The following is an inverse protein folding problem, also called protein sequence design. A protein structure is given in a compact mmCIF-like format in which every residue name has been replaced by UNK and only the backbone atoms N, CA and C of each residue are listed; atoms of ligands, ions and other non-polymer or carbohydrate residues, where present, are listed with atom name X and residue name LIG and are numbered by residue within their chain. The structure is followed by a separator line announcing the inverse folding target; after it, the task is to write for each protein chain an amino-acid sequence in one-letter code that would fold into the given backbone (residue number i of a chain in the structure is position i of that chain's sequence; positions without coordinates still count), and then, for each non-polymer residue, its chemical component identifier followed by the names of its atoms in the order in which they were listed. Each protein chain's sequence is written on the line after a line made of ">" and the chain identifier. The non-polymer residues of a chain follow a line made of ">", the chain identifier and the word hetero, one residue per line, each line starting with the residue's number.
data_IF_803740060768
#
_entry.id   IF_803740060768
#
_cell.length_a   1.000
_cell.length_b   1.000
_cell.length_c   1.000
_cell.angle_alpha   90.00
_cell.angle_beta   90.00
_cell.angle_gamma   90.00
#
_symmetry.space_group_name_H-M   'P 1'
#
loop_
_entity.id
_entity.type
_entity.pdbx_description
1 polymer ?
#
# COMPACT_ATOMS: atom_id res chain seq x y z
N UNK A 1 8.77 -12.07 9.77
CA UNK A 1 8.39 -12.85 8.38
C UNK A 1 7.17 -13.21 7.87
N UNK A 2 6.81 -14.08 9.04
CA UNK A 2 5.26 -14.41 9.24
C UNK A 2 4.16 -12.83 8.62
N UNK A 3 4.72 -11.56 8.95
CA UNK A 3 4.03 -10.51 8.73
C UNK A 3 4.19 -10.44 7.51
N UNK A 4 4.85 -10.20 6.98
CA UNK A 4 5.58 -9.69 5.60
C UNK A 4 4.21 -11.02 4.52
N UNK A 5 4.75 -11.77 4.61
CA UNK A 5 3.65 -13.11 3.82
C UNK A 5 2.58 -12.95 4.01
N UNK A 6 2.18 -12.67 5.28
CA UNK A 6 0.77 -12.22 5.72
C UNK A 6 0.01 -10.37 4.94
N UNK A 7 0.66 -9.61 4.23
CA UNK A 7 0.87 -8.56 3.93
C UNK A 7 0.46 -8.96 2.70
N UNK A 8 2.20 -9.87 1.74
CA UNK A 8 1.24 -10.10 0.49
C UNK A 8 0.49 -10.71 0.24
N UNK A 9 -0.15 -11.69 0.99
CA UNK A 9 -2.07 -12.38 1.32
C UNK A 9 -2.60 -11.24 0.97
N UNK A 10 -2.81 -10.23 1.88
CA UNK A 10 -3.33 -9.06 1.87
C UNK A 10 -3.43 -8.47 0.80
N UNK A 11 -2.13 -8.09 -0.09
CA UNK A 11 -2.47 -7.39 -1.02
C UNK A 11 -2.76 -7.95 -2.77
N UNK A 12 -3.11 -8.93 -2.19
CA UNK A 12 -3.86 -10.05 -3.58
C UNK A 12 -5.50 -9.38 -3.63
N UNK A 13 -5.59 -8.65 -4.32
CA UNK A 13 -6.87 -8.03 -4.40
C UNK A 13 -7.92 -8.58 -5.83
N UNK A 14 -7.33 -9.30 -6.50
CA UNK A 14 -8.16 -9.57 -7.85
C UNK A 14 -7.23 -8.45 -9.11
N UNK A 15 -7.40 -7.17 -9.03
CA UNK A 15 -6.61 -6.78 -10.12
C UNK A 15 -5.10 -6.67 -10.13
N UNK A 16 -4.78 -6.63 -11.54
CA UNK A 16 -3.22 -6.54 -12.16
C UNK A 16 -2.83 -5.26 -11.26
N UNK A 17 -3.33 -4.00 -11.16
CA UNK A 17 -2.68 -2.95 -11.12
C UNK A 17 -2.40 -2.62 -9.63
N UNK A 18 -3.76 -3.25 -9.02
CA UNK A 18 -3.00 -3.12 -7.19
C UNK A 18 -2.46 -4.08 -6.88
N UNK A 19 -2.02 -5.47 -7.54
CA UNK A 19 -1.04 -6.48 -7.00
C UNK A 19 0.07 -6.04 -7.55
N UNK A 20 0.22 -5.58 -8.63
CA UNK A 20 1.84 -4.68 -9.33
C UNK A 20 2.38 -4.00 -7.98
N UNK A 21 1.18 -2.75 -7.87
CA UNK A 21 2.37 -1.71 -6.95
C UNK A 21 2.26 -2.38 -5.82
N UNK A 22 1.58 -3.09 -5.06
CA UNK A 22 1.63 -3.61 -3.91
C UNK A 22 2.77 -4.26 -3.75
N UNK A 23 2.91 -5.34 -4.22
CA UNK A 23 3.96 -6.39 -4.51
C UNK A 23 5.23 -5.52 -4.60
N UNK A 24 5.48 -4.72 -5.75
CA UNK A 24 6.67 -3.49 -5.91
C UNK A 24 6.95 -3.12 -4.35
N UNK A 25 6.04 -2.30 -3.77
CA UNK A 25 6.50 -1.69 -2.56
C UNK A 25 6.85 -2.92 -1.95
N UNK A 26 6.26 -3.61 -1.59
CA UNK A 26 6.84 -4.81 -0.09
C UNK A 26 8.09 -5.14 -0.98
N UNK A 27 8.39 -5.37 -1.96
CA UNK A 27 9.99 -6.00 -2.52
C UNK A 27 10.77 -4.52 -2.18
N UNK A 28 10.35 -3.37 -1.83
CA UNK A 28 11.26 -2.66 -1.82
C UNK A 28 11.05 -1.68 -1.17
N UNK A 29 10.24 -0.62 -0.92
CA UNK A 29 9.89 0.45 0.15
C UNK A 29 9.32 -0.28 1.47
N UNK A 30 8.52 -1.01 1.79
CA UNK A 30 8.55 -1.74 2.80
C UNK A 30 10.00 -2.21 3.58
N UNK A 31 10.25 -2.84 3.13
CA UNK A 31 11.91 -2.95 3.84
C UNK A 31 12.62 -2.05 4.39
N UNK A 32 12.38 -0.92 4.00
CA UNK A 32 13.25 0.60 4.02
C UNK A 32 12.23 1.28 5.35
N UNK A 33 11.19 1.12 5.26
CA UNK A 33 9.73 1.68 6.31
C UNK A 33 9.91 1.29 7.39
N UNK A 34 9.78 2.48 8.27
CA UNK A 34 9.90 2.38 9.76
C UNK A 34 8.25 2.29 9.97
N UNK A 35 8.39 2.15 11.70
CA UNK A 35 7.01 1.49 11.90
C UNK A 35 6.00 1.89 11.71
N UNK A 36 6.06 3.46 11.56
CA UNK A 36 5.30 4.17 11.51
C UNK A 36 4.38 3.74 10.15
N UNK A 37 4.97 4.04 9.36
CA UNK A 37 5.06 3.70 8.05
C UNK A 37 4.12 2.46 7.34
N UNK A 38 4.59 1.21 7.84
CA UNK A 38 4.70 -0.01 7.95
C UNK A 38 3.06 -0.16 8.64
N UNK A 39 2.57 0.31 9.81
CA UNK A 39 1.62 0.93 10.79
C UNK A 39 0.01 1.52 9.66
N UNK A 40 0.69 2.38 8.45
CA UNK A 40 0.01 2.88 7.47
C UNK A 40 -0.36 2.22 6.31
N UNK A 41 0.30 1.21 6.02
CA UNK A 41 0.41 0.14 5.22
C UNK A 41 -0.79 -0.67 5.35
N UNK A 42 -0.79 -1.21 6.75
CA UNK A 42 -1.71 -2.37 7.51
C UNK A 42 -3.02 -1.24 6.83
N UNK A 43 -2.92 0.26 7.80
CA UNK A 43 -4.67 0.91 7.63
C UNK A 43 -4.99 1.02 6.18
N UNK A 44 -3.91 1.10 5.36
CA UNK A 44 -4.18 1.70 3.94
C UNK A 44 -5.30 0.11 3.42
N UNK A 45 -4.22 -1.16 3.79
CA UNK A 45 -5.06 -2.16 3.33
C UNK A 45 -6.37 -2.91 3.93
N UNK A 46 -6.80 -1.97 4.56
CA UNK A 46 -8.04 -2.30 4.98
C UNK A 46 -9.39 -1.54 4.20
N UNK A 47 -9.71 -0.85 3.28
CA UNK A 47 -9.76 -0.20 2.61
C UNK A 47 -9.93 -1.42 1.42
N UNK A 48 -11.15 -0.76 1.47
CA UNK A 48 -11.52 -2.21 -0.33
C UNK A 48 -11.06 -1.50 -1.55
N UNK A 49 -11.32 -2.65 -2.26
CA UNK A 49 -10.74 -2.54 -3.98
C UNK A 49 -11.04 -1.12 -4.19
N UNK A 50 -12.29 -0.62 -4.24
CA UNK A 50 -12.75 0.60 -4.95
C UNK A 50 -12.17 1.57 -4.68
N UNK A 51 -11.94 1.50 -3.61
CA UNK A 51 -11.36 2.62 -2.40
C UNK A 51 -9.57 2.72 -2.77
N UNK A 52 -9.27 1.39 -2.50
CA UNK A 52 -7.55 1.58 -3.04
C UNK A 52 -7.37 2.07 -4.20
N UNK A 53 -7.94 1.44 -5.39
CA UNK A 53 -7.75 1.90 -6.25
C UNK A 53 -7.55 3.33 -6.43
N UNK A 54 -8.60 4.25 -5.46
CA UNK A 54 -9.19 5.93 -6.27
C UNK A 54 -7.89 6.44 -5.34
N UNK A 55 -7.50 6.02 -3.83
CA UNK A 55 -6.28 6.29 -3.33
C UNK A 55 -5.23 6.57 -4.27
N UNK A 56 -4.29 5.03 -4.35
CA UNK A 56 -3.16 4.34 -5.17
C UNK A 56 -3.30 5.26 -6.66
N UNK A 57 -4.45 5.54 -7.39
CA UNK A 57 -4.38 5.70 -9.09
C UNK A 57 -4.92 7.50 -9.15
N UNK A 58 -4.71 7.73 -8.04
CA UNK A 58 -5.02 9.65 -7.41
C UNK A 58 -6.34 9.86 -7.94
N UNK A 59 -7.65 9.11 -7.84
CA UNK A 59 -8.86 9.52 -7.45
C UNK A 59 -9.08 9.95 -6.29
N UNK A 60 -8.94 9.55 -5.67
CA UNK A 60 -8.95 9.97 -3.87
C UNK A 60 -7.89 10.78 -3.31
N UNK A 61 -7.95 11.67 -2.82
CA UNK A 61 -6.94 11.98 -2.13
C UNK A 61 -6.78 11.40 -0.57
N UNK A 62 -5.69 11.50 -0.08
CA UNK A 62 -5.30 10.75 1.59
C UNK A 62 -5.74 11.59 2.57
N UNK A 63 -6.18 11.35 3.47
CA UNK A 63 -6.23 12.22 4.83
C UNK A 63 -5.40 12.82 5.08
N UNK A 64 -4.21 11.96 5.65
CA UNK A 64 -3.08 12.61 6.26
C UNK A 64 -2.01 12.40 5.25
N UNK A 65 -1.37 13.38 5.69
CA UNK A 65 0.53 13.77 5.24
C UNK A 65 1.10 12.65 4.90
N UNK A 66 1.02 11.85 6.24
CA UNK A 66 1.66 10.67 6.13
C UNK A 66 1.56 9.58 5.25
N UNK A 67 0.14 9.14 5.35
CA UNK A 67 -0.38 8.56 3.76
C UNK A 67 -0.05 8.93 2.90
N UNK A 68 -0.11 10.47 2.11
CA UNK A 68 0.01 10.67 1.33
C UNK A 68 1.58 10.51 0.64
N UNK A 69 2.37 10.55 1.75
CA UNK A 69 4.28 10.36 1.56
C UNK A 69 3.99 8.05 0.95
N UNK A 70 3.13 7.82 1.48
CA UNK A 70 3.05 6.54 1.49
C UNK A 70 2.47 5.77 0.22
N UNK A 71 1.34 6.49 -0.38
CA UNK A 71 0.65 6.54 -1.52
C UNK A 71 1.73 6.78 -2.48
N UNK A 72 2.41 8.02 -2.49
CA UNK A 72 4.00 8.37 -3.48
C UNK A 72 4.25 7.42 -3.63
N UNK A 73 4.91 6.67 -2.22
CA UNK A 73 6.13 5.74 -2.32
C UNK A 73 5.67 3.80 -3.23
N UNK A 74 4.83 4.25 -2.81
CA UNK A 74 3.63 2.82 -3.70
C UNK A 74 3.99 3.01 -5.31
N UNK A 75 2.92 4.16 -5.34
CA UNK A 75 2.99 4.87 -7.20
C UNK A 75 4.03 4.61 -7.43
N UNK A 76 4.73 5.29 -6.93
CA UNK A 76 6.12 5.41 -7.36
C UNK A 76 7.42 4.14 -7.96
N UNK A 77 7.03 3.70 -7.25
CA UNK A 77 8.24 2.59 -6.49
C UNK A 77 9.26 2.20 -6.40
#
# INVERSE_FOLDING_TARGET
>A
MQQLAKLRWQCRRGTKELDFLLNRYLDSGYLLADEEEKALLVELLTLEDDELIGVLLGEMIAETKAMKVLVGKIRVG
#
